data_IF_791740520104
#
_entry.id   IF_791740520104
#
_cell.length_a   1.000
_cell.length_b   1.000
_cell.length_c   1.000
_cell.angle_alpha   90.00
_cell.angle_beta   90.00
_cell.angle_gamma   90.00
#
_symmetry.space_group_name_H-M   'P 1'
#
loop_
_entity.id
_entity.type
_entity.pdbx_description
1 polymer ?
#
# COMPACT_ATOMS: atom_id res chain seq x y z
N UNK A 1 1.10 -18.18 5.92
CA UNK A 1 0.01 -17.23 5.32
C UNK A 1 0.16 -16.21 4.36
N UNK A 2 -1.15 -15.91 3.33
CA UNK A 2 -0.91 -14.71 2.91
C UNK A 2 -1.07 -13.91 3.15
N UNK A 3 -0.35 -12.76 2.68
CA UNK A 3 -0.39 -10.92 3.80
C UNK A 3 -1.23 -10.73 2.53
N UNK A 4 -2.61 -10.35 2.76
CA UNK A 4 -3.46 -10.05 1.95
C UNK A 4 -3.69 -8.24 2.16
N UNK A 5 -3.07 -7.38 1.86
CA UNK A 5 -3.32 -6.27 2.00
C UNK A 5 -4.97 -5.53 1.94
N UNK A 6 -4.97 -4.62 2.65
CA UNK A 6 -6.64 -3.79 2.68
C UNK A 6 -6.64 -2.95 0.93
N UNK A 7 -7.87 -3.65 0.56
CA UNK A 7 -8.63 -2.96 -0.53
C UNK A 7 -8.69 -1.43 -0.13
N UNK A 8 -9.78 -0.65 -1.10
CA UNK A 8 -9.97 0.78 -1.00
C UNK A 8 -11.43 -0.01 -0.45
N UNK A 9 -12.37 -0.64 -1.01
CA UNK A 9 -13.60 -0.61 0.03
C UNK A 9 -13.49 -1.11 1.25
N UNK A 10 -12.12 -2.18 1.54
CA UNK A 10 -12.41 -1.91 3.04
C UNK A 10 -11.65 -1.33 4.06
N UNK A 11 -10.83 -0.65 3.68
CA UNK A 11 -11.03 0.95 4.08
C UNK A 11 -12.00 1.71 4.47
N UNK A 12 -12.79 1.95 2.99
CA UNK A 12 -13.68 3.04 2.97
C UNK A 12 -14.62 2.54 4.21
N UNK A 13 -15.21 1.21 4.03
CA UNK A 13 -15.93 0.08 5.31
C UNK A 13 -15.58 0.20 6.49
N UNK A 14 -13.76 -0.01 7.28
CA UNK A 14 -13.60 1.00 8.19
C UNK A 14 -13.90 2.28 9.11
N UNK A 15 -13.67 2.75 8.15
CA UNK A 15 -14.07 4.58 7.76
C UNK A 15 -15.37 4.59 8.61
N UNK A 16 -16.11 4.12 7.71
CA UNK A 16 -17.91 4.14 7.82
C UNK A 16 -18.78 3.29 8.78
N UNK A 17 -17.89 1.98 9.46
CA UNK A 17 -18.10 1.16 10.63
C UNK A 17 -17.86 2.22 11.50
N UNK A 18 -16.70 2.65 11.59
CA UNK A 18 -16.00 3.72 12.97
C UNK A 18 -17.06 4.88 13.36
N UNK A 19 -17.61 5.62 12.19
CA UNK A 19 -18.27 6.76 12.27
C UNK A 19 -19.53 6.53 12.84
N UNK A 20 -20.62 4.55 12.92
CA UNK A 20 -21.59 4.73 12.88
C UNK A 20 -20.74 4.08 14.87
N UNK A 21 -19.71 4.54 14.69
CA UNK A 21 -19.70 4.00 16.27
C UNK A 21 -19.43 2.73 16.92
N UNK A 22 -19.05 1.51 15.88
CA UNK A 22 -18.90 -0.05 15.72
C UNK A 22 -17.01 0.25 16.71
N UNK A 23 -16.88 -0.82 17.29
CA UNK A 23 -15.74 -1.05 17.56
C UNK A 23 -14.75 -2.14 16.90
N UNK A 24 -13.64 -2.29 16.75
CA UNK A 24 -12.55 -3.00 15.82
C UNK A 24 -13.02 -4.03 15.61
N UNK A 25 -13.20 -5.19 16.78
CA UNK A 25 -13.50 -6.68 16.47
C UNK A 25 -15.00 -6.65 15.89
N UNK A 26 -16.05 -5.59 15.61
CA UNK A 26 -17.24 -5.85 15.18
C UNK A 26 -16.91 -5.30 13.87
N UNK A 27 -16.09 -4.69 13.76
CA UNK A 27 -15.51 -4.29 12.15
C UNK A 27 -15.17 -5.16 11.44
N UNK A 28 -14.44 -5.90 12.34
CA UNK A 28 -13.40 -7.27 11.63
C UNK A 28 -14.28 -8.40 11.40
N UNK A 29 -15.54 -8.67 11.99
CA UNK A 29 -16.47 -9.17 11.57
C UNK A 29 -16.95 -9.04 10.43
N UNK A 30 -17.67 -8.08 9.75
CA UNK A 30 -18.05 -7.23 8.92
C UNK A 30 -17.27 -7.38 7.65
N UNK A 31 -16.06 -7.36 7.71
CA UNK A 31 -15.01 -6.71 6.97
C UNK A 31 -14.01 -8.25 6.50
N UNK A 32 -14.57 -9.30 7.44
CA UNK A 32 -13.81 -10.49 7.18
C UNK A 32 -12.50 -10.87 7.11
N UNK A 33 -11.70 -9.69 8.11
CA UNK A 33 -10.54 -9.54 8.92
C UNK A 33 -10.56 -9.91 9.84
N UNK A 34 -9.22 -10.09 10.63
CA UNK A 34 -8.44 -9.91 12.13
C UNK A 34 -8.74 -8.59 12.26
N UNK A 35 -8.72 -8.44 14.10
CA UNK A 35 -9.56 -7.45 14.47
C UNK A 35 -7.95 -6.08 14.78
N UNK A 36 -6.99 -7.04 14.81
CA UNK A 36 -5.69 -6.83 14.92
C UNK A 36 -5.45 -6.04 13.81
N UNK A 37 -5.41 -6.73 12.52
CA UNK A 37 -4.95 -5.88 11.32
C UNK A 37 -6.16 -4.33 10.67
N UNK A 38 -7.20 -4.54 11.40
CA UNK A 38 -8.03 -3.55 10.93
C UNK A 38 -7.52 -1.99 12.32
N UNK A 39 -6.90 -2.73 13.73
CA UNK A 39 -6.35 -1.85 14.41
C UNK A 39 -4.96 -1.14 14.00
N UNK A 40 -4.02 -2.21 13.60
CA UNK A 40 -2.95 -1.44 13.15
C UNK A 40 -3.08 -0.70 11.99
N UNK A 41 -4.12 -1.44 10.53
CA UNK A 41 -4.52 -0.61 9.78
C UNK A 41 -4.75 1.09 9.83
N UNK A 42 -5.74 1.11 10.86
CA UNK A 42 -6.38 2.61 11.64
C UNK A 42 -5.50 2.89 12.54
N UNK A 43 -4.04 2.66 13.31
CA UNK A 43 -3.06 3.51 13.49
C UNK A 43 -2.43 4.05 13.09
N UNK A 44 -2.09 3.20 11.87
CA UNK A 44 -1.35 3.64 10.52
C UNK A 44 -1.10 4.99 9.87
N UNK A 45 -3.08 4.77 9.52
CA UNK A 45 -3.17 6.34 8.83
C UNK A 45 -3.70 6.83 9.67
N UNK A 46 -3.96 7.05 11.17
CA UNK A 46 -4.49 8.00 12.15
C UNK A 46 -3.32 9.24 12.00
N UNK A 47 -4.38 10.39 11.46
CA UNK A 47 -3.47 11.68 11.16
C UNK A 47 -4.06 12.35 11.86
N UNK A 48 -3.53 13.57 12.60
CA UNK A 48 -4.24 14.41 13.45
C UNK A 48 -5.70 14.16 13.67
N UNK A 49 -5.91 12.80 14.29
CA UNK A 49 -6.71 12.57 14.76
C UNK A 49 -8.09 11.86 13.79
N UNK A 50 -7.68 11.75 12.68
CA UNK A 50 -8.32 11.96 11.50
C UNK A 50 -7.87 10.72 10.51
N UNK A 51 -8.98 9.54 10.34
CA UNK A 51 -8.66 8.66 9.61
C UNK A 51 -9.05 9.11 7.93
N UNK A 52 -7.86 8.63 7.05
CA UNK A 52 -8.73 8.66 5.21
C UNK A 52 -8.24 7.64 4.65
N UNK A 53 -9.24 6.85 4.44
CA UNK A 53 -8.91 5.67 3.51
C UNK A 53 -8.35 6.17 2.03
N UNK A 54 -8.53 7.17 1.24
CA UNK A 54 -7.94 7.84 0.36
C UNK A 54 -6.56 8.26 0.61
N UNK A 55 -6.11 8.48 2.13
CA UNK A 55 -4.49 8.48 2.26
C UNK A 55 -3.87 7.22 2.53
N UNK A 56 -4.24 6.75 3.48
CA UNK A 56 -4.01 5.13 3.64
C UNK A 56 -3.69 4.34 2.33
N UNK A 57 -4.63 4.12 1.30
CA UNK A 57 -4.58 4.26 0.00
C UNK A 57 -2.89 4.47 -0.79
N UNK A 58 -3.44 5.92 -0.62
CA UNK A 58 -2.23 6.47 -1.36
C UNK A 58 -1.06 5.80 -0.97
N UNK A 59 -0.94 6.58 0.36
CA UNK A 59 0.80 5.83 1.17
C UNK A 59 0.92 4.15 0.92
N UNK A 60 0.12 3.54 0.44
CA UNK A 60 0.39 1.91 0.58
C UNK A 60 0.79 1.81 -0.47
N UNK A 61 0.32 2.48 -2.13
CA UNK A 61 0.94 2.58 -3.60
C UNK A 61 2.40 3.10 -3.18
N UNK A 62 3.18 4.38 -2.22
CA UNK A 62 4.15 4.89 -2.69
C UNK A 62 4.84 3.62 -2.08
N UNK A 63 4.55 3.13 -0.77
CA UNK A 63 5.39 2.43 -0.21
C UNK A 63 5.36 1.31 -1.14
N UNK A 64 4.60 0.92 -1.58
CA UNK A 64 4.91 -0.68 -2.93
C UNK A 64 5.73 0.23 -4.34
N UNK A 65 5.36 1.32 -4.48
CA UNK A 65 6.17 1.23 -5.61
C UNK A 65 7.85 1.42 -5.53
N UNK A 66 8.34 1.45 -4.01
CA UNK A 66 9.67 1.50 -3.21
C UNK A 66 10.08 0.27 -3.29
N UNK A 67 8.89 -1.10 -3.32
CA UNK A 67 9.31 -2.19 -3.05
C UNK A 67 9.51 -2.76 -4.58
N UNK A 68 10.47 -4.38 -3.89
CA UNK A 68 10.87 -5.01 -5.25
C UNK A 68 11.91 -4.63 -5.87
N UNK A 69 12.66 -5.64 -6.97
CA UNK A 69 13.88 -5.44 -7.42
C UNK A 69 13.04 -3.99 -8.55
N UNK A 70 13.72 -3.20 -9.22
CA UNK A 70 13.82 -2.12 -10.06
C UNK A 70 14.50 -2.86 -11.20
N UNK A 71 14.23 -2.61 -12.62
CA UNK A 71 14.49 -2.81 -13.98
C UNK A 71 15.31 -1.36 -14.38
N UNK A 72 16.01 -1.44 -13.74
CA UNK A 72 16.93 -0.04 -13.70
C UNK A 72 17.18 0.24 -15.31
N UNK A 73 17.83 -0.41 -16.17
CA UNK A 73 17.58 -0.56 -17.26
C UNK A 73 16.68 0.40 -18.34
N UNK A 74 15.35 0.50 -17.60
CA UNK A 74 13.87 0.99 -18.07
C UNK A 74 13.77 2.26 -17.53
N UNK A 75 14.48 2.73 -16.18
CA UNK A 75 14.57 3.59 -15.68
C UNK A 75 15.16 4.86 -15.82
N UNK A 76 16.77 4.15 -16.16
CA UNK A 76 17.78 5.43 -16.32
C UNK A 76 18.29 5.23 -17.77
N UNK A 77 17.57 5.81 -18.24
CA UNK A 77 18.13 5.96 -20.11
C UNK A 77 19.67 6.48 -20.21
N UNK A 78 20.23 6.87 -19.29
CA UNK A 78 21.83 7.12 -19.50
C UNK A 78 22.53 6.01 -19.31
N UNK A 79 22.08 5.06 -18.07
CA UNK A 79 22.62 3.92 -18.04
C UNK A 79 22.26 2.85 -19.28
N UNK A 80 21.11 2.70 -19.41
CA UNK A 80 20.78 1.83 -21.09
C UNK A 80 21.42 2.28 -21.58
N UNK A 81 21.67 3.22 -22.34
CA UNK A 81 22.28 4.22 -23.58
C UNK A 81 23.69 3.73 -23.23
N UNK A 82 24.52 3.84 -22.45
CA UNK A 82 25.84 3.60 -21.84
C UNK A 82 25.87 1.79 -22.44
N UNK A 83 25.41 0.75 -22.01
CA UNK A 83 25.04 -0.21 -21.74
C UNK A 83 25.49 -1.38 -23.12
N UNK A 84 24.11 -0.03 -23.98
CA UNK A 84 23.99 -1.26 -25.26
C UNK A 84 25.35 -0.41 -26.28
N UNK A 85 25.77 1.02 -26.06
CA UNK A 85 26.93 1.48 -26.46
C UNK A 85 28.34 0.31 -26.22
N UNK A 86 28.37 0.01 -24.61
CA UNK A 86 29.70 -0.98 -24.75
C UNK A 86 28.96 -2.06 -25.20
N UNK A 87 27.71 -2.43 -25.54
CA UNK A 87 27.30 -3.61 -25.73
C UNK A 87 27.47 -3.83 -27.46
N UNK A 88 27.20 -2.92 -28.49
CA UNK A 88 27.77 -2.74 -29.77
C UNK A 88 28.85 -2.45 -30.17
N UNK A 89 29.58 -1.82 -29.59
CA UNK A 89 31.05 -1.41 -29.93
C UNK A 89 32.28 -2.66 -29.67
N UNK A 90 32.23 -2.98 -28.68
CA UNK A 90 32.92 -4.47 -28.61
C UNK A 90 32.85 -5.67 -28.68
N UNK A 91 31.61 -5.92 -29.36
CA UNK A 91 31.79 -7.65 -30.23
C UNK A 91 33.12 -7.88 -30.82
#
# INVERSE_FOLDING_TARGET
>A
MSYHHFTIDERESILIYRTQGLNFSQIAKLVHRHPSSISHEWKRHLKEGSYSPRNAQKSYHVAKSHCGRKRILEIDHNLSNTVKHLFLDYQ
#
